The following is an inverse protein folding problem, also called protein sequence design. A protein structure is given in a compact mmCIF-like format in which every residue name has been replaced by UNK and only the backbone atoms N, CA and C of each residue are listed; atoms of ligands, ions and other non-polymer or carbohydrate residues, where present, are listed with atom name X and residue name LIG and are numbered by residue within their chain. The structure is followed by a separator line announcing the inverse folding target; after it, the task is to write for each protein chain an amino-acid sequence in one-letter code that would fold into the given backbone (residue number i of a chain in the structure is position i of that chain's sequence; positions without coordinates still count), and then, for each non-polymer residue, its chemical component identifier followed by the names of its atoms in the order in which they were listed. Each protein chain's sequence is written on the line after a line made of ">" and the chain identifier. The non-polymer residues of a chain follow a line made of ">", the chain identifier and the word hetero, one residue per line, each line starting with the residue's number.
data_IF_795575995381
#
_entry.id   IF_795575995381
#
_cell.length_a   1.000
_cell.length_b   1.000
_cell.length_c   1.000
_cell.angle_alpha   90.00
_cell.angle_beta   90.00
_cell.angle_gamma   90.00
#
_symmetry.space_group_name_H-M   'P 1'
#
loop_
_entity.id
_entity.type
_entity.pdbx_description
1 polymer ?
#
# COMPACT_ATOMS: atom_id res chain seq x y z
N UNK A 1 -15.05 48.54 53.75
CA UNK A 1 -15.74 47.52 52.40
C UNK A 1 -14.50 47.02 51.61
N UNK A 2 -13.65 46.08 52.39
CA UNK A 2 -12.81 45.23 51.65
C UNK A 2 -12.54 44.22 52.47
N UNK A 3 -13.50 43.32 52.75
CA UNK A 3 -13.06 41.90 53.49
C UNK A 3 -14.30 40.96 53.49
N UNK A 4 -14.74 41.18 52.54
CA UNK A 4 -16.25 40.06 51.94
C UNK A 4 -15.70 39.43 50.86
N UNK A 5 -14.69 39.68 50.10
CA UNK A 5 -14.31 39.17 49.02
C UNK A 5 -13.01 37.73 48.86
N UNK A 6 -12.86 37.51 50.03
CA UNK A 6 -11.91 36.76 50.29
C UNK A 6 -12.33 34.98 50.66
N UNK A 7 -13.34 34.68 50.57
CA UNK A 7 -13.72 33.43 51.39
C UNK A 7 -14.97 32.40 49.99
N UNK A 8 -14.94 32.86 48.38
CA UNK A 8 -15.32 32.14 47.66
C UNK A 8 -14.32 31.36 46.92
N UNK A 9 -12.88 30.99 47.55
CA UNK A 9 -11.58 30.26 46.07
C UNK A 9 -11.15 29.52 47.58
N UNK A 10 -11.64 28.30 46.83
CA UNK A 10 -11.78 26.40 47.21
C UNK A 10 -12.27 26.04 48.25
N UNK A 11 -13.14 25.38 47.59
CA UNK A 11 -13.90 24.01 47.96
C UNK A 11 -13.75 23.08 46.88
N UNK A 12 -12.68 22.95 46.64
CA UNK A 12 -12.65 21.59 45.41
C UNK A 12 -12.51 20.77 46.29
N UNK A 13 -14.17 19.49 45.91
CA UNK A 13 -14.15 18.42 47.04
C UNK A 13 -13.35 17.53 47.05
N UNK A 14 -12.68 17.79 48.42
CA UNK A 14 -11.46 16.91 48.77
C UNK A 14 -12.41 15.56 48.30
N UNK A 15 -11.52 14.35 47.12
CA UNK A 15 -12.12 13.41 47.86
C UNK A 15 -11.38 12.84 48.86
N UNK A 16 -12.21 12.02 49.10
CA UNK A 16 -12.33 10.90 50.57
C UNK A 16 -11.86 9.91 50.08
N UNK A 17 -10.36 9.69 49.33
CA UNK A 17 -10.16 8.19 49.12
C UNK A 17 -10.91 6.81 50.07
N UNK A 18 -10.73 7.47 51.15
CA UNK A 18 -11.00 6.39 52.44
C UNK A 18 -12.69 5.73 52.45
N UNK A 19 -13.50 6.59 51.90
CA UNK A 19 -14.74 6.79 51.82
C UNK A 19 -15.03 5.57 50.66
N UNK A 20 -13.95 5.66 49.30
CA UNK A 20 -14.61 4.64 48.57
C UNK A 20 -14.00 3.51 48.49
N UNK A 21 -13.02 3.30 49.66
CA UNK A 21 -11.84 2.01 49.89
C UNK A 21 -13.31 1.42 50.69
N UNK A 22 -13.81 2.15 52.12
CA UNK A 22 -14.89 1.44 52.55
C UNK A 22 -16.15 1.16 51.63
N UNK A 23 -16.80 2.09 50.83
CA UNK A 23 -17.47 1.47 49.80
C UNK A 23 -17.52 0.08 48.78
N UNK A 24 -16.05 0.04 48.82
CA UNK A 24 -15.73 -0.85 48.04
C UNK A 24 -15.83 -1.86 48.88
N UNK A 25 -15.38 -2.23 49.95
CA UNK A 25 -14.92 -3.28 51.11
C UNK A 25 -16.39 -3.74 51.30
N UNK A 26 -17.55 -2.86 51.61
CA UNK A 26 -18.67 -3.18 51.94
C UNK A 26 -19.34 -4.28 50.73
N UNK A 27 -19.15 -3.62 49.15
CA UNK A 27 -19.79 -4.63 47.94
C UNK A 27 -18.51 -5.79 47.39
N UNK A 28 -17.69 -6.11 48.59
CA UNK A 28 -16.58 -7.41 48.11
C UNK A 28 -17.01 -8.16 47.27
N UNK A 29 -18.53 -8.74 47.95
CA UNK A 29 -19.28 -10.14 47.75
C UNK A 29 -19.38 -9.92 46.01
N UNK A 30 -20.53 -8.70 45.62
CA UNK A 30 -20.96 -8.78 44.90
C UNK A 30 -19.80 -7.85 43.82
N UNK A 31 -18.83 -7.79 44.13
CA UNK A 31 -18.02 -6.72 42.83
C UNK A 31 -17.21 -8.73 42.40
N UNK A 32 -16.75 -9.80 43.69
CA UNK A 32 -16.10 -11.14 43.22
C UNK A 32 -17.49 -12.00 42.36
N UNK A 33 -18.54 -12.00 42.84
CA UNK A 33 -19.68 -12.59 41.93
C UNK A 33 -19.73 -11.98 40.46
N UNK A 34 -19.74 -10.72 40.04
CA UNK A 34 -19.43 -9.67 39.15
C UNK A 34 -17.93 -10.95 38.35
N UNK A 35 -16.51 -10.10 38.68
CA UNK A 35 -15.60 -10.46 38.49
C UNK A 35 -15.25 -12.25 38.17
N UNK A 36 -16.09 -13.25 38.42
CA UNK A 36 -16.22 -14.34 38.83
C UNK A 36 -17.25 -14.62 37.56
N UNK A 37 -17.98 -14.02 36.90
CA UNK A 37 -19.04 -14.15 36.06
C UNK A 37 -18.15 -13.89 34.57
N UNK A 38 -17.63 -12.37 34.43
CA UNK A 38 -16.67 -11.66 33.78
C UNK A 38 -16.13 -12.73 33.17
N UNK A 39 -15.13 -13.42 34.33
CA UNK A 39 -13.59 -14.14 33.99
C UNK A 39 -14.25 -15.14 33.16
N UNK A 40 -15.17 -15.94 33.65
CA UNK A 40 -15.89 -17.23 33.37
C UNK A 40 -15.95 -16.75 30.88
N UNK A 41 -16.45 -15.86 30.93
CA UNK A 41 -17.44 -15.29 29.91
C UNK A 41 -15.79 -14.69 28.80
N UNK A 42 -14.95 -13.85 30.09
CA UNK A 42 -13.45 -13.43 29.11
C UNK A 42 -12.87 -14.50 28.58
N UNK A 43 -12.68 -16.05 29.58
CA UNK A 43 -12.37 -17.39 29.30
C UNK A 43 -12.91 -18.34 27.97
N UNK A 44 -13.77 -18.13 28.43
CA UNK A 44 -14.56 -18.36 26.70
C UNK A 44 -14.25 -17.69 25.63
N UNK A 45 -14.56 -16.43 25.48
CA UNK A 45 -14.18 -15.43 24.54
C UNK A 45 -12.54 -15.88 24.39
N UNK A 46 -11.64 -15.55 25.03
CA UNK A 46 -10.30 -16.05 24.93
C UNK A 46 -9.56 -17.31 23.96
N UNK A 47 -10.76 -18.30 24.56
CA UNK A 47 -10.46 -19.48 23.92
C UNK A 47 -10.69 -19.50 22.49
N UNK A 48 -11.90 -19.31 22.41
CA UNK A 48 -12.53 -18.87 21.20
C UNK A 48 -11.85 -17.95 20.00
N UNK A 49 -11.26 -17.49 20.16
CA UNK A 49 -10.31 -16.63 18.98
C UNK A 49 -9.37 -17.50 18.23
N UNK A 50 -8.84 -17.33 17.55
CA UNK A 50 -8.26 -18.34 16.68
C UNK A 50 -6.76 -17.88 16.70
N UNK A 51 -5.41 -17.93 17.11
CA UNK A 51 -4.04 -17.28 17.44
C UNK A 51 -3.83 -17.21 15.49
N UNK A 52 -3.31 -15.27 15.68
CA UNK A 52 -2.95 -14.95 14.28
C UNK A 52 -1.50 -14.85 14.54
N UNK A 53 -0.52 -15.17 12.85
CA UNK A 53 0.81 -14.56 12.92
C UNK A 53 1.03 -13.66 11.72
N UNK A 54 1.41 -12.94 12.15
CA UNK A 54 2.20 -12.21 11.69
C UNK A 54 3.96 -12.07 10.97
N UNK A 55 3.60 -11.52 9.93
CA UNK A 55 5.16 -11.95 8.86
C UNK A 55 5.21 -10.35 8.69
N UNK A 56 6.56 -9.78 8.71
CA UNK A 56 6.69 -8.76 7.88
C UNK A 56 8.08 -8.85 6.70
N UNK A 57 7.83 -7.96 5.78
CA UNK A 57 9.32 -8.47 4.87
C UNK A 57 9.61 -6.89 4.65
N UNK A 58 10.81 -6.36 4.56
CA UNK A 58 11.34 -5.55 4.75
C UNK A 58 12.12 -4.92 3.43
N UNK A 59 11.44 -3.82 2.75
CA UNK A 59 12.07 -4.00 1.34
C UNK A 59 12.95 -2.39 1.23
N UNK A 60 13.93 -2.36 1.28
CA UNK A 60 15.09 -1.29 0.91
C UNK A 60 14.85 -0.78 -1.13
N UNK A 61 14.35 0.21 -1.23
CA UNK A 61 14.54 0.96 -2.59
C UNK A 61 15.99 0.58 -3.29
N UNK A 62 16.06 0.44 -4.11
CA UNK A 62 17.47 -0.04 -5.09
C UNK A 62 17.71 1.57 -5.66
N UNK A 63 17.99 2.65 -4.51
CA UNK A 63 18.07 4.07 -5.24
C UNK A 63 19.08 3.93 -6.32
N UNK A 64 18.75 4.13 -7.06
CA UNK A 64 19.68 4.10 -8.63
C UNK A 64 20.43 5.45 -8.30
N UNK A 65 20.83 6.25 -7.21
CA UNK A 65 21.79 7.25 -6.66
C UNK A 65 23.69 7.10 -7.86
N UNK A 66 24.06 5.78 -8.42
CA UNK A 66 25.18 5.45 -9.46
C UNK A 66 24.69 5.42 -10.84
N UNK A 67 23.39 5.24 -11.24
CA UNK A 67 23.11 5.53 -12.55
C UNK A 67 22.29 6.83 -13.07
N UNK A 68 21.96 7.11 -12.15
CA UNK A 68 21.29 9.09 -12.29
C UNK A 68 22.18 9.73 -11.98
N UNK A 69 23.39 9.43 -11.63
CA UNK A 69 24.65 10.89 -11.14
C UNK A 69 25.15 10.49 -13.12
N UNK A 70 25.21 8.95 -13.29
CA UNK A 70 25.87 8.90 -14.54
C UNK A 70 25.28 9.50 -16.17
N UNK A 71 23.91 9.05 -15.78
CA UNK A 71 23.27 9.43 -16.98
C UNK A 71 23.06 10.81 -16.85
N UNK A 72 23.09 11.62 -15.50
CA UNK A 72 23.03 13.42 -15.21
C UNK A 72 23.64 13.37 -15.71
N UNK A 73 24.77 13.42 -15.61
CA UNK A 73 26.37 13.38 -15.57
C UNK A 73 26.38 13.61 -17.36
N UNK A 74 26.60 12.37 -18.45
CA UNK A 74 26.14 12.41 -19.64
C UNK A 74 24.89 13.68 -20.27
N UNK A 75 23.94 13.43 -19.18
CA UNK A 75 22.81 14.47 -20.01
C UNK A 75 23.39 15.80 -19.98
N UNK A 76 23.83 16.22 -18.69
CA UNK A 76 24.65 17.67 -18.55
C UNK A 76 25.48 17.89 -19.64
N UNK A 77 26.47 17.11 -20.16
CA UNK A 77 27.63 17.06 -20.84
C UNK A 77 26.97 17.00 -22.27
N UNK A 78 25.58 16.67 -22.74
CA UNK A 78 24.38 17.07 -23.71
C UNK A 78 24.21 18.26 -23.83
N UNK A 79 24.56 19.10 -23.22
CA UNK A 79 23.23 20.46 -22.81
C UNK A 79 22.29 20.31 -22.44
N UNK A 80 21.53 18.82 -22.24
CA UNK A 80 20.13 18.59 -21.73
C UNK A 80 20.15 18.76 -20.20
N UNK A 81 20.77 19.87 -19.38
CA UNK A 81 20.78 20.58 -17.97
C UNK A 81 19.14 21.00 -18.01
N UNK A 82 18.56 21.45 -18.78
CA UNK A 82 17.79 22.28 -18.40
C UNK A 82 16.33 21.54 -18.83
N UNK A 83 16.21 19.88 -19.08
CA UNK A 83 15.35 18.60 -18.80
C UNK A 83 14.84 18.05 -17.92
N UNK A 84 15.91 18.51 -16.61
CA UNK A 84 16.07 17.52 -15.48
C UNK A 84 15.04 18.11 -14.45
N UNK A 85 13.55 18.66 -14.98
CA UNK A 85 12.24 18.75 -14.13
C UNK A 85 11.44 17.58 -14.70
N UNK A 86 11.81 16.83 -15.89
CA UNK A 86 10.72 15.72 -16.36
C UNK A 86 11.15 14.17 -16.03
N UNK A 87 12.59 13.98 -15.41
CA UNK A 87 13.44 12.88 -15.80
C UNK A 87 13.17 12.01 -14.40
N UNK A 88 12.78 12.71 -13.40
CA UNK A 88 12.48 12.29 -12.05
C UNK A 88 10.97 11.49 -11.83
N UNK A 89 9.89 12.17 -12.81
CA UNK A 89 8.87 11.47 -12.94
C UNK A 89 8.52 10.04 -13.23
N UNK A 90 9.34 9.58 -12.83
CA UNK A 90 9.42 7.97 -13.23
C UNK A 90 7.95 7.41 -12.19
N UNK A 91 6.73 7.50 -12.69
CA UNK A 91 5.40 7.35 -12.40
C UNK A 91 5.05 6.38 -11.43
N UNK A 92 6.03 5.96 -10.70
CA UNK A 92 5.71 4.85 -9.48
C UNK A 92 6.44 5.33 -8.53
N UNK A 93 6.51 6.17 -7.90
CA UNK A 93 7.00 6.32 -6.18
C UNK A 93 7.01 5.37 -5.50
N UNK A 94 7.90 4.74 -4.71
CA UNK A 94 7.62 4.21 -3.40
C UNK A 94 6.60 4.28 -2.33
N UNK A 95 5.88 5.67 -2.93
CA UNK A 95 5.04 5.99 -1.82
C UNK A 95 3.16 5.77 -2.63
N UNK A 96 3.35 4.83 -3.31
CA UNK A 96 2.32 4.37 -4.05
C UNK A 96 2.18 2.70 -3.54
N UNK A 97 3.05 2.07 -3.25
CA UNK A 97 3.39 0.81 -3.05
C UNK A 97 1.91 0.25 -1.98
N UNK A 98 1.76 0.99 -0.76
CA UNK A 98 0.17 1.19 -0.16
C UNK A 98 -0.87 0.66 -0.95
N UNK A 99 -1.23 1.86 -1.72
CA UNK A 99 -2.62 2.08 -3.09
C UNK A 99 -2.12 0.86 -3.73
N UNK A 100 -0.98 0.32 -4.34
CA UNK A 100 -1.06 -1.05 -5.20
C UNK A 100 -1.38 -2.24 -4.55
N UNK A 101 -0.66 -1.92 -3.57
CA UNK A 101 -1.24 -3.61 -2.92
C UNK A 101 -2.47 -3.66 -2.15
N UNK A 102 -3.38 -2.53 -1.83
CA UNK A 102 -4.71 -2.58 -1.43
C UNK A 102 -5.89 -2.73 -2.62
N UNK A 103 -5.32 -2.28 -3.60
CA UNK A 103 -5.87 -2.41 -5.33
C UNK A 103 -6.82 -3.98 -5.35
N UNK A 104 -7.77 -3.70 -5.59
CA UNK A 104 -8.74 -4.97 -6.30
C UNK A 104 -8.22 -5.50 -7.19
N UNK A 105 -7.49 -5.10 -8.02
CA UNK A 105 -7.00 -5.91 -9.34
C UNK A 105 -5.73 -7.01 -8.80
N UNK A 106 -4.72 -5.84 -7.88
CA UNK A 106 -3.27 -6.90 -7.26
C UNK A 106 -4.05 -7.69 -6.43
N UNK A 107 -4.95 -7.75 -5.29
CA UNK A 107 -5.57 -8.79 -4.70
C UNK A 107 -5.94 -9.68 -5.52
N UNK A 108 -6.73 -9.77 -6.49
CA UNK A 108 -7.48 -10.34 -7.21
C UNK A 108 -6.17 -11.77 -7.64
N UNK A 109 -4.81 -11.25 -8.27
CA UNK A 109 -3.71 -11.40 -8.68
C UNK A 109 -3.44 -12.41 -7.74
N UNK A 110 -3.56 -12.43 -6.28
CA UNK A 110 -3.55 -13.45 -5.22
C UNK A 110 -4.35 -14.89 -4.94
N UNK A 111 -5.60 -14.66 -5.59
CA UNK A 111 -5.79 -15.63 -5.55
C UNK A 111 -5.94 -16.84 -5.85
N UNK A 112 -4.96 -17.19 -6.71
CA UNK A 112 -4.26 -18.57 -7.84
C UNK A 112 -3.12 -18.69 -6.80
N UNK A 113 -2.88 -18.00 -5.36
CA UNK A 113 -1.39 -18.07 -4.89
C UNK A 113 -1.85 -19.77 -4.16
N UNK A 114 -1.07 -20.44 -4.75
CA UNK A 114 -1.16 -21.95 -4.04
C UNK A 114 -0.58 -21.59 -2.70
N UNK A 115 -1.39 -22.12 -1.14
CA UNK A 115 -0.83 -22.37 -0.18
C UNK A 115 -0.72 -23.05 0.57
N UNK A 116 -0.11 -23.83 1.87
CA UNK A 116 -0.22 -25.26 2.26
C UNK A 116 0.01 -24.53 3.94
N UNK A 117 -0.70 -25.13 4.50
CA UNK A 117 -0.88 -25.17 5.84
C UNK A 117 0.35 -25.90 6.72
N UNK A 118 0.82 -25.48 7.83
CA UNK A 118 2.12 -26.14 8.85
C UNK A 118 1.65 -27.24 8.65
N UNK A 119 0.15 -28.39 9.25
CA UNK A 119 0.29 -29.18 9.56
C UNK A 119 0.05 -30.43 8.49
N UNK A 120 0.03 -29.54 7.50
CA UNK A 120 -0.36 -30.27 5.92
C UNK A 120 -1.80 -30.70 5.77
N UNK A 121 -2.58 -29.81 6.26
CA UNK A 121 -3.99 -30.07 6.28
C UNK A 121 -4.49 -29.95 5.25
N UNK A 122 -4.16 -28.92 4.33
CA UNK A 122 -4.89 -28.07 3.75
C UNK A 122 -3.61 -27.71 2.60
N UNK A 123 -3.75 -28.13 1.03
CA UNK A 123 -2.98 -27.66 -0.06
C UNK A 123 -4.00 -27.20 -0.88
N UNK A 124 -4.14 -25.79 -1.27
CA UNK A 124 -5.08 -25.42 -2.12
C UNK A 124 -4.41 -24.06 -2.40
N UNK A 125 -5.51 -22.99 -2.93
CA UNK A 125 -5.49 -21.95 -3.26
C UNK A 125 -5.98 -20.80 -2.37
N UNK A 126 -5.35 -20.11 -1.96
CA UNK A 126 -5.65 -18.82 -0.97
C UNK A 126 -7.11 -18.39 -1.04
N UNK A 127 -8.04 -18.52 -2.55
CA UNK A 127 -9.17 -18.62 -2.27
C UNK A 127 -9.87 -19.26 -1.32
N UNK A 128 -9.96 -20.60 -1.84
CA UNK A 128 -9.97 -21.98 -1.13
C UNK A 128 -10.00 -21.79 0.47
N UNK A 129 -8.47 -21.36 1.12
CA UNK A 129 -8.48 -21.07 2.19
C UNK A 129 -8.80 -20.07 3.10
N UNK A 130 -9.37 -18.99 2.56
CA UNK A 130 -10.28 -17.72 2.96
C UNK A 130 -11.68 -18.80 3.03
N UNK A 131 -12.27 -19.45 2.19
CA UNK A 131 -13.42 -20.09 2.29
C UNK A 131 -13.78 -20.79 3.44
N UNK A 132 -12.43 -21.63 3.65
CA UNK A 132 -12.66 -22.52 4.83
C UNK A 132 -12.03 -21.65 6.79
N UNK A 133 -11.69 -20.52 6.18
CA UNK A 133 -11.42 -20.02 6.96
C UNK A 133 -11.91 -20.09 8.74
N UNK A 134 -11.23 -20.73 9.66
CA UNK A 134 -11.76 -21.08 11.26
C UNK A 134 -12.52 -19.76 11.58
N UNK A 135 -14.06 -19.65 11.33
CA UNK A 135 -14.62 -18.07 12.31
C UNK A 135 -14.78 -18.78 13.54
N UNK A 136 -14.70 -17.83 14.83
CA UNK A 136 -15.15 -18.05 16.28
C UNK A 136 -16.74 -18.43 16.07
N UNK A 137 -17.18 -19.58 16.91
CA UNK A 137 -18.31 -20.03 17.04
C UNK A 137 -19.57 -19.04 17.33
N UNK A 138 -19.28 -17.78 17.75
CA UNK A 138 -20.22 -16.62 18.28
C UNK A 138 -20.35 -15.91 17.49
N UNK A 139 -19.27 -15.79 15.85
CA UNK A 139 -19.27 -14.98 14.78
C UNK A 139 -20.85 -15.48 14.13
N UNK A 140 -21.05 -16.59 14.27
CA UNK A 140 -22.85 -17.29 13.78
C UNK A 140 -23.95 -16.47 14.74
N UNK A 141 -23.30 -15.91 15.80
CA UNK A 141 -24.48 -15.46 16.77
C UNK A 141 -24.88 -13.92 16.12
N UNK A 142 -23.65 -13.80 16.30
CA UNK A 142 -23.35 -11.55 15.88
C UNK A 142 -23.98 -11.69 14.48
N UNK A 143 -23.86 -12.82 13.42
CA UNK A 143 -24.32 -12.48 12.06
C UNK A 143 -25.97 -12.80 12.01
N UNK A 144 -26.10 -13.82 13.17
CA UNK A 144 -28.16 -14.37 13.02
C UNK A 144 -28.71 -13.14 12.64
N UNK A 145 -28.96 -11.91 12.97
CA UNK A 145 -29.62 -10.76 12.51
C UNK A 145 -29.49 -10.40 11.21
N UNK A 146 -28.46 -11.00 10.73
CA UNK A 146 -28.46 -10.50 9.35
C UNK A 146 -28.75 -12.02 8.46
N UNK A 147 -28.85 -12.92 8.69
CA UNK A 147 -29.11 -14.36 8.51
C UNK A 147 -30.65 -14.16 8.49
N UNK A 148 -31.45 -13.86 9.68
CA UNK A 148 -32.75 -13.92 9.58
C UNK A 148 -33.33 -13.05 9.06
N UNK A 149 -32.77 -11.48 8.13
CA UNK A 149 -33.28 -10.69 7.25
C UNK A 149 -33.09 -11.05 6.24
N UNK A 150 -32.29 -12.06 5.33
CA UNK A 150 -32.03 -12.96 4.52
C UNK A 150 -33.14 -14.17 4.30
N UNK A 151 -33.32 -15.03 5.40
CA UNK A 151 -34.44 -15.24 5.41
C UNK A 151 -35.98 -15.25 4.65
N UNK A 152 -35.68 -13.63 5.22
CA UNK A 152 -36.93 -13.07 4.77
C UNK A 152 -37.30 -12.50 3.30
N UNK A 153 -36.04 -12.13 2.72
CA UNK A 153 -35.73 -11.53 1.79
C UNK A 153 -35.74 -12.69 0.77
N UNK A 154 -36.12 -13.30 -0.16
CA UNK A 154 -36.53 -14.62 -1.40
C UNK A 154 -35.66 -14.39 -2.01
N UNK A 155 -33.83 -14.34 -2.03
CA UNK A 155 -32.77 -13.94 -2.53
C UNK A 155 -32.55 -15.79 -3.13
N UNK A 156 -32.60 -16.08 -4.89
CA UNK A 156 -32.39 -17.04 -5.09
C UNK A 156 -31.26 -17.65 -4.80
N UNK A 157 -30.95 -19.41 -4.31
CA UNK A 157 -29.83 -20.16 -4.42
C UNK A 157 -29.60 -19.82 -5.91
N UNK A 158 -28.94 -19.24 -6.31
CA UNK A 158 -28.06 -19.07 -7.52
C UNK A 158 -26.56 -19.63 -6.69
N UNK A 159 -26.04 -20.93 -6.79
CA UNK A 159 -25.02 -21.77 -6.90
C UNK A 159 -24.37 -20.91 -7.94
N UNK A 160 -24.08 -20.14 -7.94
CA UNK A 160 -23.16 -19.34 -9.19
C UNK A 160 -21.72 -20.18 -9.26
N UNK A 161 -21.99 -21.07 -10.17
CA UNK A 161 -21.15 -21.94 -10.89
C UNK A 161 -19.38 -20.81 -10.71
N UNK A 162 -18.11 -21.41 -10.40
CA UNK A 162 -16.79 -20.61 -10.73
C UNK A 162 -16.75 -19.45 -12.00
N UNK A 163 -17.42 -18.27 -12.01
CA UNK A 163 -17.70 -17.37 -12.63
C UNK A 163 -15.96 -16.82 -12.88
N UNK A 164 -15.59 -17.12 -14.31
CA UNK A 164 -14.50 -16.64 -14.80
C UNK A 164 -14.12 -15.14 -13.87
N UNK A 165 -12.96 -14.78 -12.79
CA UNK A 165 -12.57 -13.52 -11.89
C UNK A 165 -12.61 -12.57 -13.32
N UNK A 166 -13.81 -11.77 -13.10
CA UNK A 166 -14.03 -10.75 -13.70
C UNK A 166 -13.80 -9.54 -12.85
N UNK A 167 -12.53 -8.98 -12.89
CA UNK A 167 -12.38 -7.20 -11.77
C UNK A 167 -13.15 -6.56 -11.91
N UNK A 168 -14.29 -6.47 -12.56
CA UNK A 168 -15.41 -5.34 -12.95
C UNK A 168 -16.42 -5.94 -11.99
N UNK A 169 -17.11 -7.12 -12.15
CA UNK A 169 -17.76 -7.61 -11.71
C UNK A 169 -17.76 -8.81 -10.74
N UNK A 170 -17.59 -8.60 -9.60
CA UNK A 170 -16.94 -9.25 -8.07
C UNK A 170 -18.31 -10.02 -7.74
N UNK A 171 -18.47 -11.65 -7.54
CA UNK A 171 -19.44 -11.78 -6.84
C UNK A 171 -19.37 -11.57 -5.17
N UNK A 172 -20.30 -11.50 -4.48
CA UNK A 172 -20.65 -11.43 -2.60
C UNK A 172 -19.34 -11.71 -2.03
N UNK A 173 -19.23 -13.02 -2.17
CA UNK A 173 -18.31 -14.07 -1.81
C UNK A 173 -17.17 -13.37 -2.53
N UNK A 174 -16.42 -13.34 -3.39
CA UNK A 174 -15.58 -12.98 -4.07
C UNK A 174 -15.06 -11.37 -3.64
N UNK A 175 -15.70 -10.39 -3.05
CA UNK A 175 -15.60 -9.57 -2.68
C UNK A 175 -15.28 -9.60 -1.29
N UNK A 176 -16.26 -10.48 -0.38
CA UNK A 176 -15.97 -10.77 1.35
C UNK A 176 -14.46 -11.15 0.93
N UNK A 177 -13.49 -11.87 0.27
CA UNK A 177 -12.42 -12.47 0.44
C UNK A 177 -11.15 -11.35 -0.22
N UNK A 178 -11.62 -10.13 -0.89
CA UNK A 178 -11.33 -9.85 -1.47
C UNK A 178 -10.96 -8.15 0.39
N UNK A 179 -11.96 -8.13 0.87
CA UNK A 179 -11.80 -7.51 1.94
C UNK A 179 -11.29 -7.88 3.15
N UNK A 180 -11.27 -9.36 3.25
CA UNK A 180 -10.14 -10.03 3.86
C UNK A 180 -9.04 -10.04 3.64
N UNK A 181 -8.44 -10.03 2.59
CA UNK A 181 -7.28 -9.83 1.98
C UNK A 181 -6.78 -8.67 2.35
N UNK A 182 -7.26 -7.95 1.63
CA UNK A 182 -7.09 -6.12 2.17
C UNK A 182 -6.71 -6.04 3.57
N UNK A 183 -7.71 -6.45 4.32
CA UNK A 183 -7.53 -6.17 5.94
C UNK A 183 -6.68 -7.22 6.52
N UNK A 184 -5.55 -8.35 5.95
CA UNK A 184 -4.89 -8.92 6.38
C UNK A 184 -3.68 -8.80 5.65
N UNK A 185 -3.22 -7.67 4.67
CA UNK A 185 -2.03 -7.37 4.07
C UNK A 185 -1.99 -5.99 3.96
N UNK A 186 -0.85 -5.70 4.75
CA UNK A 186 -0.40 -4.04 4.83
C UNK A 186 1.24 -3.62 3.88
N UNK A 187 0.52 -2.48 3.66
CA UNK A 187 1.98 -1.76 3.04
C UNK A 187 2.26 -0.49 3.57
N UNK A 188 3.33 -0.55 4.10
CA UNK A 188 3.92 0.91 5.15
C UNK A 188 5.32 1.52 4.32
N UNK A 189 5.44 2.49 4.46
CA UNK A 189 6.38 3.34 3.52
C UNK A 189 6.97 4.15 4.87
N UNK A 190 7.85 4.55 5.14
CA UNK A 190 8.73 5.50 5.54
C UNK A 190 9.60 6.45 4.93
N UNK A 191 8.68 7.30 5.26
CA UNK A 191 8.99 8.53 4.12
C UNK A 191 10.77 9.16 4.05
N UNK A 192 11.14 8.90 5.42
CA UNK A 192 12.54 9.22 5.07
C UNK A 192 13.36 8.36 4.22
N UNK A 193 13.12 7.30 4.57
CA UNK A 193 14.27 6.17 4.43
C UNK A 193 13.57 6.03 2.89
N UNK A 194 12.41 5.67 2.78
CA UNK A 194 11.67 5.02 1.50
C UNK A 194 12.05 3.70 2.20
N UNK A 195 12.14 3.02 2.66
CA UNK A 195 11.87 1.48 3.30
C UNK A 195 10.96 1.51 3.33
N UNK A 196 10.19 0.11 2.77
CA UNK A 196 8.69 -0.63 2.75
C UNK A 196 8.55 -1.61 3.41
N UNK A 197 7.92 -1.49 4.15
CA UNK A 197 7.76 -2.96 5.14
C UNK A 197 6.30 -3.51 4.66
N UNK A 198 6.35 -4.79 4.40
CA UNK A 198 4.96 -5.49 3.72
C UNK A 198 4.56 -6.31 4.82
N UNK A 199 3.67 -6.22 5.92
CA UNK A 199 2.75 -6.99 6.87
C UNK A 199 1.88 -8.05 6.16
N UNK A 200 1.71 -9.15 6.30
CA UNK A 200 0.36 -10.17 6.51
C UNK A 200 0.40 -10.68 7.55
N UNK A 201 -1.34 -10.75 7.64
CA UNK A 201 -1.37 -11.59 9.21
C UNK A 201 -2.73 -12.86 9.41
N UNK A 202 -2.32 -13.90 9.25
CA UNK A 202 -3.25 -14.69 9.06
C UNK A 202 -3.09 -15.99 9.87
N UNK A 203 -4.03 -16.99 10.03
CA UNK A 203 -4.17 -17.87 11.12
C UNK A 203 -3.13 -18.70 11.18
N UNK A 204 -2.69 -19.39 9.97
CA UNK A 204 -1.71 -20.41 9.69
C UNK A 204 -0.14 -19.60 9.45
N UNK A 205 0.60 -20.14 10.09
CA UNK A 205 2.02 -19.53 9.80
C UNK A 205 3.01 -19.91 8.93
N UNK A 206 2.68 -20.80 8.04
CA UNK A 206 3.42 -21.01 6.87
C UNK A 206 2.45 -20.11 5.94
N UNK A 207 0.98 -20.22 5.64
CA UNK A 207 0.35 -19.37 5.16
C UNK A 207 1.18 -18.59 4.97
N UNK A 208 0.78 -17.58 6.02
CA UNK A 208 1.02 -16.33 5.78
C UNK A 208 2.58 -15.67 5.67
N UNK A 209 3.40 -16.94 5.76
CA UNK A 209 4.43 -16.78 5.13
C UNK A 209 4.95 -16.55 3.25
N UNK A 210 4.36 -17.41 3.21
CA UNK A 210 4.10 -17.76 1.48
C UNK A 210 3.03 -16.74 0.78
N UNK A 211 1.62 -15.82 1.73
CA UNK A 211 1.43 -14.79 1.18
C UNK A 211 2.34 -13.80 1.29
N UNK A 212 3.07 -13.58 2.11
CA UNK A 212 3.49 -11.98 2.61
C UNK A 212 5.07 -12.34 0.90
N UNK A 213 5.71 -13.66 1.19
CA UNK A 213 6.85 -13.77 -0.10
C UNK A 213 6.15 -13.26 -1.30
N UNK A 214 4.28 -14.15 -1.22
CA UNK A 214 3.91 -14.00 -3.04
C UNK A 214 3.68 -12.90 -3.00
N UNK A 215 3.56 -12.20 -1.94
CA UNK A 215 3.13 -10.25 -2.09
C UNK A 215 3.95 -9.58 -2.86
N UNK A 216 4.65 -9.72 -1.90
CA UNK A 216 6.53 -8.69 -2.32
C UNK A 216 6.71 -9.63 -4.27
N UNK A 217 6.79 -10.47 -4.23
CA UNK A 217 7.31 -11.77 -5.46
C UNK A 217 5.76 -10.26 -6.92
N UNK A 218 4.82 -10.41 -6.08
CA UNK A 218 4.07 -9.57 -7.68
C UNK A 218 3.74 -8.99 -7.47
N UNK A 219 4.40 -7.89 -6.37
CA UNK A 219 4.50 -6.75 -6.21
C UNK A 219 5.82 -5.67 -7.27
N UNK A 220 6.63 -6.50 -6.96
CA UNK A 220 8.16 -6.91 -7.84
C UNK A 220 7.56 -6.62 -9.68
N UNK A 221 7.14 -7.94 -9.75
CA UNK A 221 6.42 -8.01 -11.19
C UNK A 221 5.50 -6.81 -11.55
N UNK A 222 5.00 -6.46 -10.99
CA UNK A 222 3.89 -5.55 -10.96
C UNK A 222 4.58 -3.56 -11.67
N UNK A 223 5.07 -3.56 -10.73
CA UNK A 223 6.23 -2.43 -10.64
C UNK A 223 6.74 -2.54 -11.98
N UNK A 224 7.78 -3.81 -12.08
CA UNK A 224 8.86 -3.95 -13.02
C UNK A 224 8.13 -3.95 -14.29
N UNK A 225 7.20 -4.30 -14.68
CA UNK A 225 6.41 -4.61 -15.72
C UNK A 225 5.80 -3.36 -16.27
N UNK A 226 5.35 -2.51 -15.24
CA UNK A 226 4.91 -0.80 -15.65
C UNK A 226 6.03 -0.10 -15.99
N UNK A 227 6.79 -0.48 -15.46
CA UNK A 227 8.26 0.86 -15.74
C UNK A 227 8.51 0.22 -17.16
N UNK A 228 8.52 -0.87 -17.60
CA UNK A 228 8.97 -1.50 -18.52
C UNK A 228 7.68 -1.01 -19.95
N UNK A 229 6.56 -1.51 -19.67
CA UNK A 229 5.70 -0.85 -20.41
C UNK A 229 5.83 0.66 -20.46
N UNK A 230 6.15 1.40 -19.69
CA UNK A 230 6.28 2.73 -19.98
C UNK A 230 7.43 3.47 -20.44
N UNK A 231 8.61 2.47 -20.26
CA UNK A 231 10.16 3.43 -20.97
C UNK A 231 9.87 2.87 -22.90
N UNK A 232 8.60 1.64 -22.50
CA UNK A 232 8.34 1.40 -24.08
C UNK A 232 7.63 1.76 -24.68
N UNK A 233 6.63 2.57 -24.39
CA UNK A 233 5.72 3.88 -24.80
C UNK A 233 6.53 4.66 -25.07
N UNK A 234 7.52 5.26 -24.13
CA UNK A 234 8.17 6.42 -24.34
C UNK A 234 9.19 6.34 -25.64
N UNK A 235 9.83 5.11 -25.60
CA UNK A 235 10.77 5.02 -26.96
C UNK A 235 10.23 4.47 -28.29
N UNK A 236 8.72 4.13 -28.15
CA UNK A 236 7.98 4.13 -29.54
C UNK A 236 7.71 5.48 -29.84
N UNK A 237 7.28 6.21 -29.09
CA UNK A 237 7.20 7.48 -29.09
C UNK A 237 8.24 8.41 -30.14
N UNK A 238 9.56 8.31 -29.40
CA UNK A 238 11.25 9.26 -29.41
C UNK A 238 11.34 7.78 -31.17
N UNK A 239 10.74 7.22 -31.76
CA UNK A 239 10.92 6.58 -32.86
C UNK A 239 10.38 6.98 -33.67
N UNK A 240 9.07 7.47 -33.31
CA UNK A 240 8.28 8.23 -34.45
C UNK A 240 8.70 9.35 -34.56
N UNK A 241 8.98 9.94 -33.56
CA UNK A 241 9.82 11.64 -34.00
C UNK A 241 10.71 11.86 -34.30
N UNK A 242 11.86 10.63 -34.37
CA UNK A 242 12.92 10.89 -34.58
C UNK A 242 12.93 10.88 -36.50
N UNK A 243 11.87 9.77 -36.72
CA UNK A 243 11.35 9.51 -38.21
C UNK A 243 10.98 10.74 -39.20
N UNK A 244 9.95 11.23 -37.84
CA UNK A 244 9.90 12.83 -39.02
C UNK A 244 11.04 14.18 -38.68
N UNK A 245 11.51 13.75 -37.84
CA UNK A 245 12.88 15.27 -38.06
C UNK A 245 13.91 14.52 -38.67
N UNK A 246 14.05 13.42 -39.10
CA UNK A 246 14.66 12.84 -39.75
C UNK A 246 14.42 13.67 -41.42
N UNK A 247 12.98 13.19 -41.48
CA UNK A 247 12.11 13.79 -42.99
C UNK A 247 12.17 15.15 -43.30
N UNK A 248 11.90 15.74 -41.78
CA UNK A 248 12.41 17.54 -42.06
C UNK A 248 13.59 17.85 -42.14
N UNK A 249 14.62 17.27 -42.02
CA UNK A 249 16.03 17.67 -41.76
C UNK A 249 16.29 17.21 -43.95
N UNK A 250 15.71 16.07 -43.91
CA UNK A 250 16.16 16.38 -45.68
C UNK A 250 15.24 16.59 -46.57
N UNK A 251 14.21 17.12 -46.41
CA UNK A 251 13.63 17.76 -46.98
C UNK A 251 14.46 19.30 -46.85
N UNK A 252 14.84 19.52 -46.10
CA UNK A 252 15.16 21.63 -45.67
C UNK A 252 16.71 21.61 -46.24
N UNK A 253 16.88 20.44 -46.35
CA UNK A 253 18.69 19.64 -46.89
C UNK A 253 18.19 19.93 -48.46
N UNK A 254 17.18 19.22 -48.62
CA UNK A 254 17.05 19.32 -50.32
C UNK A 254 16.83 20.44 -50.52
N UNK A 255 15.93 21.62 -50.38
CA UNK A 255 15.15 22.55 -50.39
C UNK A 255 16.66 23.79 -50.52
N UNK A 256 17.60 23.77 -50.17
CA UNK A 256 18.77 24.34 -49.60
C UNK A 256 19.76 23.73 -50.72
N UNK A 257 20.25 22.81 -51.38
CA UNK A 257 20.99 22.49 -52.28
C UNK A 257 20.00 22.90 -53.56
N UNK A 258 18.47 22.55 -53.86
CA UNK A 258 18.40 22.91 -55.47
C UNK A 258 18.44 24.43 -55.44
N UNK A 259 18.08 24.92 -54.43
CA UNK A 259 18.03 26.66 -54.20
C UNK A 259 19.81 26.84 -54.98
N UNK A 260 20.71 26.34 -54.03
CA UNK A 260 21.89 27.08 -54.38
C UNK A 260 22.77 26.83 -55.78
N UNK A 261 22.13 25.26 -56.31
CA UNK A 261 22.39 24.90 -57.69
C UNK A 261 21.78 25.50 -58.90
N UNK A 262 20.27 26.28 -58.46
CA UNK A 262 19.63 27.03 -59.08
C UNK A 262 20.62 28.42 -59.70
N UNK A 263 20.91 28.55 -58.97
CA UNK A 263 21.33 29.98 -58.56
C UNK A 263 22.88 30.16 -58.32
N UNK A 264 23.36 29.30 -58.97
CA UNK A 264 25.56 29.25 -58.73
C UNK A 264 26.22 30.30 -59.30
N UNK A 265 25.51 31.26 -59.80
CA UNK A 265 26.09 32.21 -60.86
C UNK A 265 25.24 33.79 -60.66
N UNK A 266 24.74 33.71 -59.77
CA UNK A 266 23.70 35.00 -58.93
C UNK A 266 24.32 35.66 -58.01
N UNK A 267 24.86 36.85 -57.70
CA UNK A 267 25.56 37.86 -57.48
C UNK A 267 25.14 38.87 -56.17
N UNK A 268 23.17 38.97 -56.68
CA UNK A 268 22.27 39.82 -55.92
C UNK A 268 22.17 39.45 -54.73
N UNK A 269 22.12 40.25 -53.78
CA UNK A 269 22.15 40.06 -52.43
C UNK A 269 20.32 39.63 -52.10
N UNK A 270 19.67 39.64 -52.02
CA UNK A 270 18.27 38.96 -52.40
C UNK A 270 18.69 37.50 -52.47
N UNK A 271 19.35 37.02 -53.33
CA UNK A 271 19.64 35.74 -53.45
C UNK A 271 20.59 34.69 -52.53
N UNK A 272 21.77 36.08 -51.87
CA UNK A 272 22.44 35.38 -51.07
C UNK A 272 22.00 35.07 -49.83
N UNK A 273 21.15 36.34 -49.64
CA UNK A 273 20.45 36.05 -47.92
C UNK A 273 18.97 34.91 -48.13
N UNK A 274 18.26 34.65 -49.12
CA UNK A 274 17.77 33.58 -49.09
C UNK A 274 18.26 32.35 -49.21
N UNK A 275 19.59 32.07 -49.28
CA UNK A 275 20.60 30.83 -49.14
C UNK A 275 21.00 30.78 -47.92
N UNK A 276 21.75 31.98 -47.10
CA UNK A 276 21.44 32.21 -45.91
C UNK A 276 20.26 31.57 -45.18
N UNK A 277 18.55 32.18 -45.80
CA UNK A 277 17.96 31.89 -44.60
C UNK A 277 17.65 30.02 -44.55
N UNK A 278 17.53 29.33 -46.05
CA UNK A 278 17.80 27.92 -46.41
C UNK A 278 18.95 27.27 -45.30
N UNK A 279 19.97 27.86 -45.58
CA UNK A 279 20.60 26.97 -44.44
C UNK A 279 20.93 27.20 -42.95
N UNK A 280 20.16 28.12 -42.90
CA UNK A 280 19.74 28.19 -41.28
C UNK A 280 18.78 27.32 -40.90
N UNK A 281 17.54 27.67 -42.26
CA UNK A 281 16.62 26.17 -41.77
C UNK A 281 17.29 24.89 -41.55
N UNK A 282 17.90 24.17 -42.24
CA UNK A 282 18.32 22.97 -42.86
C UNK A 282 19.45 22.96 -41.23
N UNK A 283 20.27 24.29 -40.60
CA UNK A 283 21.03 24.12 -39.88
C UNK A 283 19.98 23.57 -38.24
N UNK A 284 18.88 24.02 -38.24
CA UNK A 284 17.81 24.23 -37.05
C UNK A 284 17.23 22.96 -37.62
N UNK A 285 16.80 22.26 -38.55
CA UNK A 285 16.50 21.14 -38.51
C UNK A 285 17.77 20.12 -38.47
N UNK A 286 18.48 19.79 -38.53
CA UNK A 286 19.69 18.89 -38.06
C UNK A 286 20.08 18.88 -36.80
N UNK A 287 19.52 20.46 -36.26
CA UNK A 287 20.05 19.98 -34.55
C UNK A 287 18.53 19.41 -33.89
N UNK A 288 17.44 19.83 -34.34
CA UNK A 288 16.68 18.96 -33.69
C UNK A 288 16.62 17.65 -34.15
N UNK A 289 16.86 17.22 -35.26
CA UNK A 289 17.08 15.97 -35.49
C UNK A 289 18.20 14.97 -34.75
N UNK A 290 18.75 15.90 -34.27
CA UNK A 290 20.41 15.41 -33.77
C UNK A 290 19.45 15.35 -32.19
N UNK A 291 19.21 16.04 -31.65
CA UNK A 291 18.73 16.09 -30.42
C UNK A 291 18.00 14.82 -29.99
N UNK A 292 16.94 14.75 -31.06
CA UNK A 292 15.90 13.57 -30.79
C UNK A 292 16.33 12.21 -30.92
N UNK A 293 17.78 12.38 -31.56
CA UNK A 293 18.25 11.21 -31.88
C UNK A 293 19.37 10.39 -30.73
N UNK A 294 19.71 11.54 -29.64
CA UNK A 294 19.89 11.46 -28.44
C UNK A 294 19.55 10.82 -27.41
N UNK A 295 18.07 11.75 -27.64
CA UNK A 295 16.89 11.10 -26.82
C UNK A 295 16.58 9.65 -26.65
N UNK A 296 16.79 9.48 -28.20
CA UNK A 296 15.81 7.78 -28.64
C UNK A 296 17.04 6.67 -28.33
N UNK A 297 18.14 6.97 -28.04
CA UNK A 297 19.79 6.61 -27.85
C UNK A 297 19.17 6.40 -26.21
N UNK A 298 19.27 7.25 -25.55
CA UNK A 298 18.54 7.29 -23.77
C UNK A 298 17.12 6.63 -23.24
N UNK A 299 16.74 6.30 -24.13
CA UNK A 299 15.01 5.86 -24.11
C UNK A 299 15.03 4.37 -24.60
N UNK A 300 16.18 4.05 -25.43
CA UNK A 300 16.23 2.62 -25.73
C UNK A 300 16.56 1.82 -24.62
N UNK A 301 18.51 2.75 -24.09
CA UNK A 301 18.86 2.20 -22.89
C UNK A 301 18.32 2.19 -21.98
N UNK A 302 17.13 2.79 -21.38
CA UNK A 302 16.04 2.80 -20.14
C UNK A 302 15.07 1.42 -20.51
N UNK A 303 14.87 1.24 -21.85
CA UNK A 303 13.79 0.08 -21.71
C UNK A 303 14.64 -1.52 -21.46
N UNK A 304 16.12 -1.46 -21.59
CA UNK A 304 17.12 -2.42 -21.59
C UNK A 304 17.30 -2.32 -19.92
N UNK A 305 17.40 -0.90 -19.22
CA UNK A 305 18.00 -1.26 -17.81
C UNK A 305 16.82 -1.30 -16.72
N UNK A 306 15.65 -1.67 -17.55
CA UNK A 306 14.75 -1.92 -16.14
C UNK A 306 14.66 -3.32 -15.74
N UNK A 307 15.56 -3.17 -14.36
CA UNK A 307 15.88 -3.49 -12.96
C UNK A 307 14.80 -3.97 -12.11
N UNK A 308 14.95 -4.42 -10.93
CA UNK A 308 14.06 -4.80 -9.76
C UNK A 308 13.71 -3.33 -9.16
N UNK A 309 13.31 -2.50 -8.40
CA UNK A 309 13.16 -1.32 -7.97
C UNK A 309 13.65 -1.39 -6.43
N UNK A 310 13.20 -2.72 -5.74
CA UNK A 310 13.63 -3.09 -4.45
C UNK A 310 14.26 -4.11 -4.15
N UNK A 311 15.40 -3.91 -3.37
CA UNK A 311 16.41 -5.48 -2.74
C UNK A 311 14.99 -5.83 -1.79
N UNK A 312 15.17 -7.45 -1.20
CA UNK A 312 14.76 -7.65 0.07
C UNK A 312 15.63 -7.79 1.09
N UNK A 313 15.44 -6.50 1.80
CA UNK A 313 16.26 -6.62 2.76
C UNK A 313 16.60 -7.86 4.09
N UNK A 314 14.93 -7.88 4.72
CA UNK A 314 14.60 -9.43 5.35
C UNK A 314 13.00 -10.40 4.61
N UNK A 315 13.72 -11.24 4.50
CA UNK A 315 12.54 -11.78 3.58
C UNK A 315 11.64 -12.29 4.45
N UNK A 316 10.29 -12.82 3.92
CA UNK A 316 9.37 -14.15 4.41
C UNK A 316 9.92 -15.06 5.33
N UNK A 317 10.13 -14.93 7.11
CA UNK A 317 10.15 -16.00 7.72
C UNK A 317 8.72 -16.91 8.28
N UNK A 318 8.96 -17.85 8.46
CA UNK A 318 7.59 -18.62 9.12
C UNK A 318 8.11 -18.56 10.81
N UNK A 319 6.60 -17.84 11.50
CA UNK A 319 6.62 -17.12 12.98
C UNK A 319 6.12 -18.39 13.27
N UNK A 320 7.27 -18.77 14.77
CA UNK A 320 7.19 -19.13 15.53
C UNK A 320 6.13 -19.37 16.69
N UNK A 321 5.55 -17.80 17.02
CA UNK A 321 5.09 -17.84 18.23
C UNK A 321 3.45 -16.76 17.26
N UNK A 322 2.38 -16.80 17.76
CA UNK A 322 1.45 -15.47 17.38
C UNK A 322 1.79 -14.58 17.74
N UNK A 323 1.50 -13.33 16.65
CA UNK A 323 1.52 -12.26 17.14
C UNK A 323 0.55 -11.48 17.68
N UNK A 324 -0.70 -12.57 18.02
CA UNK A 324 -1.97 -11.04 18.48
C UNK A 324 -2.09 -11.14 19.60
N UNK A 325 -3.01 -10.37 20.79
CA UNK A 325 -2.74 -10.39 22.23
C UNK A 325 -3.50 -11.67 22.85
N UNK A 326 -2.21 -11.60 23.71
CA UNK A 326 -2.37 -13.30 24.46
C UNK A 326 -3.41 -13.20 25.39
N UNK A 327 -3.80 -14.49 25.32
CA UNK A 327 -5.27 -14.67 25.87
C UNK A 327 -5.33 -14.50 27.46
N UNK A 328 -3.97 -14.09 28.16
CA UNK A 328 -4.18 -13.70 29.30
C UNK A 328 -4.82 -11.78 29.20
N UNK A 329 -4.18 -11.14 28.19
CA UNK A 329 -4.38 -10.10 28.80
C UNK A 329 -5.56 -9.68 27.93
N UNK A 330 -6.71 -10.59 27.00
CA UNK A 330 -7.75 -10.63 26.48
C UNK A 330 -8.64 -10.80 27.93
N UNK A 331 -8.20 -11.98 28.39
CA UNK A 331 -8.97 -12.44 29.89
C UNK A 331 -8.79 -11.16 31.14
N UNK A 332 -7.82 -10.16 31.16
CA UNK A 332 -7.78 -9.01 31.80
C UNK A 332 -8.02 -7.96 31.57
N UNK A 333 -8.34 -7.74 30.12
CA UNK A 333 -9.39 -6.76 29.69
C UNK A 333 -10.69 -6.52 29.68
N UNK A 334 -11.23 -8.06 29.47
CA UNK A 334 -12.52 -8.54 29.56
C UNK A 334 -12.84 -8.43 31.21
N UNK A 335 -12.48 -8.54 31.98
CA UNK A 335 -12.54 -7.95 34.11
C UNK A 335 -12.45 -6.86 34.19
N UNK A 336 -11.96 -6.08 33.69
CA UNK A 336 -11.51 -4.97 33.94
C UNK A 336 -12.65 -3.77 33.09
N UNK A 337 -13.27 -4.32 31.62
CA UNK A 337 -13.85 -3.11 31.37
C UNK A 337 -15.73 -3.94 31.76
N UNK A 338 -15.82 -5.20 32.11
CA UNK A 338 -17.34 -5.10 32.55
C UNK A 338 -17.47 -5.14 34.29
N UNK A 339 -16.43 -5.06 35.36
CA UNK A 339 -16.32 -4.64 35.89
C UNK A 339 -17.27 -2.91 36.36
N UNK A 340 -16.83 -1.84 35.49
CA UNK A 340 -17.21 -0.61 35.63
C UNK A 340 -18.79 -0.61 35.10
N UNK A 341 -18.83 -1.06 33.74
CA UNK A 341 -20.25 -1.16 33.17
C UNK A 341 -21.83 -1.94 34.13
N UNK A 342 -21.22 -2.41 35.39
CA UNK A 342 -22.22 -3.12 35.55
C UNK A 342 -22.63 -2.57 37.08
N UNK A 343 -21.68 -1.32 36.85
CA UNK A 343 -22.00 -0.58 38.47
C UNK A 343 -21.85 1.07 38.19
N UNK A 344 -22.72 2.09 37.18
CA UNK A 344 -22.59 2.93 36.56
C UNK A 344 -22.23 4.07 37.54
N UNK A 345 -22.72 4.15 39.37
CA UNK A 345 -21.88 5.23 39.92
C UNK A 345 -20.89 4.94 40.71
N UNK A 346 -20.48 3.75 40.39
CA UNK A 346 -18.92 2.68 40.94
C UNK A 346 -18.31 3.03 40.27
N UNK A 347 -18.72 2.35 39.04
CA UNK A 347 -17.51 2.02 37.87
C UNK A 347 -17.11 3.67 37.55
N UNK A 348 -17.57 4.48 37.16
CA UNK A 348 -16.61 6.08 36.62
C UNK A 348 -15.45 6.51 37.92
N UNK A 349 -15.48 5.97 38.79
CA UNK A 349 -14.63 5.68 39.86
C UNK A 349 -13.46 5.31 40.03
N UNK A 350 -13.71 3.85 39.53
CA UNK A 350 -12.59 2.69 38.50
C UNK A 350 -11.73 3.09 37.73
N UNK A 351 -12.53 4.05 37.25
CA UNK A 351 -11.97 4.72 35.83
C UNK A 351 -11.27 5.91 35.94
N UNK A 352 -11.62 6.48 36.80
CA UNK A 352 -11.08 8.03 37.40
C UNK A 352 -9.82 7.21 37.85
N UNK A 353 -9.88 6.55 38.97
CA UNK A 353 -8.67 5.62 39.56
C UNK A 353 -6.98 4.88 38.74
N UNK A 354 -7.78 4.14 37.23
CA UNK A 354 -6.95 4.00 36.41
C UNK A 354 -6.50 4.70 35.54
N UNK A 355 -7.15 6.04 35.44
CA UNK A 355 -6.63 7.56 34.19
C UNK A 355 -5.68 8.32 35.36
N UNK A 356 -5.70 7.97 36.47
CA UNK A 356 -5.13 9.01 37.44
C UNK A 356 -3.49 8.31 37.62
N UNK A 357 -3.12 7.01 37.28
CA UNK A 357 -1.79 5.85 37.38
C UNK A 357 -1.77 5.22 38.95
N UNK A 358 -3.44 5.64 39.62
CA UNK A 358 -3.11 4.45 40.77
C UNK A 358 -3.19 2.94 40.52
N UNK A 359 -2.99 2.37 39.63
CA UNK A 359 -3.07 0.78 39.29
C UNK A 359 -1.86 0.43 38.21
#
# INVERSE_FOLDING_TARGET
>A
MSEEKKDIISKAPEIDLMVYVKKLWLARKQLIKVAGVSAILGLIIAFSLPPMYKVEVTLAPESGKNSGNELSGMASMLGLSGMNGGMDADALTVSLFPDIVESTPFILELFDVHVKTLHGDVDTTLVSYFEHKKAPWWGVIVELPGKLRNLFSSSSNDKEEMMALDPFQLTREQMSIVTGLREAITAEVDKKSGITTVGVVLQDPLVTAIVADSVVAKLQKYITSYRVSKAQQDCNYLEQLYKERQQEYYVAQQNYANYMDANKNVILQTVLTEGERLQNEMSLAYQVYSQVANQLQVARAKVQEAKPVFAVVEPASVPLHPSGTSKKMILIGFVFHVLPGFFPEKGLLLIKMVQLGFL
#
